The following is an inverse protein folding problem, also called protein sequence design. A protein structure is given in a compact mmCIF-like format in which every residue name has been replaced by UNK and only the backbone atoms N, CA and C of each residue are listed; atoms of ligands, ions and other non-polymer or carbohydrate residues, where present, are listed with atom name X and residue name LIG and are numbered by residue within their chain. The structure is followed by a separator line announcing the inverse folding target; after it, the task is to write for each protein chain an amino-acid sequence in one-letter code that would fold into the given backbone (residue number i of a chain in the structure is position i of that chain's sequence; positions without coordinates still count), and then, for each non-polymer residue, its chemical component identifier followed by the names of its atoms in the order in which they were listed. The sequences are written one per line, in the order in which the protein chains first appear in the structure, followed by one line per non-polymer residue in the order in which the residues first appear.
data_IF_003270062421
#
_entry.id   IF_003270062421
#
_cell.length_a   1.000
_cell.length_b   1.000
_cell.length_c   1.000
_cell.angle_alpha   90.00
_cell.angle_beta   90.00
_cell.angle_gamma   90.00
#
_symmetry.space_group_name_H-M   'P 1'
#
loop_
_entity.id
_entity.type
_entity.pdbx_description
1 polymer ?
#
# COMPACT_ATOMS: atom_id res chain seq x y z
N UNK A 1 -17.36 25.65 10.78
CA UNK A 1 -17.39 24.38 10.36
C UNK A 1 -16.02 23.53 10.52
N UNK A 2 -15.99 22.46 10.85
CA UNK A 2 -14.68 21.49 11.24
C UNK A 2 -13.92 21.52 9.92
N UNK A 3 -12.42 21.99 9.90
CA UNK A 3 -11.47 21.74 9.15
C UNK A 3 -10.78 20.11 8.90
N UNK A 4 -10.74 19.34 8.23
CA UNK A 4 -9.98 18.05 8.33
C UNK A 4 -9.16 18.10 7.19
N UNK A 5 -7.25 17.76 7.57
CA UNK A 5 -6.49 17.84 6.66
C UNK A 5 -6.18 16.41 6.22
N UNK A 6 -5.96 16.50 5.15
CA UNK A 6 -5.84 15.07 4.71
C UNK A 6 -4.11 15.47 3.98
N UNK A 7 -3.56 14.44 4.33
CA UNK A 7 -1.44 14.30 3.69
C UNK A 7 -2.01 13.15 3.45
N UNK A 8 -1.62 12.81 1.93
CA UNK A 8 -1.70 11.65 1.27
C UNK A 8 -0.11 11.43 0.30
N UNK A 9 0.81 10.23 0.74
CA UNK A 9 1.76 10.40 -0.20
C UNK A 9 1.62 9.88 -1.98
N UNK A 10 0.71 9.59 -2.18
CA UNK A 10 0.10 9.30 -3.22
C UNK A 10 -0.21 10.59 -3.74
N UNK A 11 -1.14 10.00 -5.37
CA UNK A 11 -1.20 11.11 -6.35
C UNK A 11 -3.00 11.18 -6.59
N UNK A 12 -3.47 12.04 -6.57
CA UNK A 12 -4.80 12.33 -6.71
C UNK A 12 -5.80 11.69 -7.55
N UNK A 13 -5.08 11.50 -8.91
CA UNK A 13 -5.69 10.67 -10.38
C UNK A 13 -5.78 9.09 -10.50
N UNK A 14 -4.68 8.77 -8.74
CA UNK A 14 -5.04 6.91 -8.91
C UNK A 14 -5.46 6.72 -7.50
N UNK A 15 -6.14 7.52 -6.88
CA UNK A 15 -7.12 7.29 -5.43
C UNK A 15 -7.96 7.95 -5.60
N UNK A 16 -8.95 7.54 -6.79
CA UNK A 16 -10.66 8.20 -7.13
C UNK A 16 -11.33 7.40 -6.03
N UNK A 17 -11.02 6.17 -5.92
CA UNK A 17 -11.79 4.88 -5.39
C UNK A 17 -11.40 4.70 -4.04
N UNK A 18 -10.32 4.84 -3.32
CA UNK A 18 -9.82 5.17 -2.44
C UNK A 18 -10.32 6.54 -1.41
N UNK A 19 -10.56 7.67 -2.43
CA UNK A 19 -11.34 9.04 -1.64
C UNK A 19 -12.51 9.16 -1.67
N UNK A 20 -12.94 7.92 -2.66
CA UNK A 20 -14.37 7.99 -2.36
C UNK A 20 -15.05 6.98 -1.16
N UNK A 21 -13.77 6.26 -0.82
CA UNK A 21 -14.38 4.77 0.46
C UNK A 21 -14.08 5.83 1.36
N UNK A 22 -12.97 6.79 1.78
CA UNK A 22 -13.35 7.23 2.74
C UNK A 22 -14.07 8.63 3.08
N UNK A 23 -14.97 9.26 2.19
CA UNK A 23 -15.97 10.29 1.93
C UNK A 23 -17.79 9.02 2.29
N UNK A 24 -17.41 8.17 2.14
CA UNK A 24 -18.37 7.14 2.38
C UNK A 24 -18.64 6.91 3.73
N UNK A 25 -17.16 6.23 3.63
CA UNK A 25 -16.90 6.08 5.76
C UNK A 25 -16.84 7.47 7.08
N UNK A 26 -16.86 8.39 6.27
CA UNK A 26 -16.78 9.91 6.70
C UNK A 26 -18.40 10.33 6.52
N UNK A 27 -19.30 9.88 5.94
CA UNK A 27 -20.41 10.41 5.26
C UNK A 27 -21.56 9.47 6.48
N UNK A 28 -21.19 8.16 6.49
CA UNK A 28 -21.63 7.01 7.39
C UNK A 28 -21.61 7.24 8.98
N UNK A 29 -20.57 8.21 9.54
CA UNK A 29 -20.29 9.08 10.44
C UNK A 29 -20.93 9.99 10.75
N UNK A 30 -22.07 10.80 9.69
CA UNK A 30 -22.86 11.87 9.67
C UNK A 30 -21.76 13.32 9.56
N UNK A 31 -20.79 13.13 8.75
CA UNK A 31 -19.87 14.41 8.34
C UNK A 31 -19.28 14.13 6.59
N UNK A 32 -20.15 15.22 5.95
CA UNK A 32 -20.08 15.64 4.78
C UNK A 32 -19.49 16.99 4.27
N UNK A 33 -18.15 16.59 3.06
CA UNK A 33 -17.23 17.59 3.01
C UNK A 33 -18.30 18.91 1.79
N UNK A 34 -18.22 20.08 2.22
CA UNK A 34 -18.79 21.43 2.03
C UNK A 34 -20.35 21.37 2.80
N UNK A 35 -20.54 20.74 3.60
CA UNK A 35 -22.19 20.41 4.65
C UNK A 35 -21.91 21.20 5.80
N UNK A 36 -20.93 19.92 6.64
CA UNK A 36 -20.33 19.86 7.80
C UNK A 36 -19.01 19.98 8.24
N UNK A 37 -18.18 20.03 7.30
CA UNK A 37 -16.78 19.79 7.40
C UNK A 37 -16.06 20.40 6.13
N UNK A 38 -15.12 20.46 6.59
CA UNK A 38 -14.11 21.47 5.14
C UNK A 38 -13.26 20.01 4.76
N UNK A 39 -12.81 19.56 3.54
CA UNK A 39 -11.68 18.88 3.53
C UNK A 39 -10.34 19.81 3.22
N UNK A 40 -9.24 19.85 3.46
CA UNK A 40 -8.28 20.26 2.74
C UNK A 40 -6.80 18.80 2.44
N UNK A 41 -6.78 18.99 1.26
CA UNK A 41 -5.43 18.20 0.85
C UNK A 41 -4.38 18.60 0.32
N UNK A 42 -3.60 17.19 0.79
CA UNK A 42 -2.28 17.67 0.69
C UNK A 42 -1.67 16.62 -0.01
N UNK A 43 -1.13 16.37 -1.08
CA UNK A 43 -0.59 15.39 -2.09
C UNK A 43 0.73 15.43 -2.50
N UNK A 44 1.38 14.38 -1.80
CA UNK A 44 2.70 14.10 -2.43
C UNK A 44 3.31 13.56 -4.10
N UNK A 45 2.69 13.84 -5.01
CA UNK A 45 2.77 13.78 -6.11
C UNK A 45 3.87 13.63 -6.54
N UNK A 46 4.37 14.84 -6.73
CA UNK A 46 5.91 15.04 -7.56
C UNK A 46 6.87 14.40 -6.90
N UNK A 47 6.94 14.32 -5.52
CA UNK A 47 8.57 13.51 -4.79
C UNK A 47 8.01 12.01 -4.86
N UNK A 48 6.61 11.36 -5.35
CA UNK A 48 6.19 10.21 -5.06
C UNK A 48 6.54 9.87 -6.64
N UNK A 49 6.58 10.41 -7.57
CA UNK A 49 6.85 10.07 -8.97
C UNK A 49 8.17 10.29 -8.46
N UNK A 50 9.25 10.57 -7.78
CA UNK A 50 10.47 10.52 -8.16
C UNK A 50 11.02 9.59 -7.07
N UNK A 51 10.27 8.98 -6.12
CA UNK A 51 10.67 7.78 -5.19
C UNK A 51 10.60 8.15 -4.12
N UNK A 52 10.72 10.21 -3.91
CA UNK A 52 11.30 10.89 -2.92
C UNK A 52 10.37 11.63 -1.93
N UNK A 53 10.19 11.34 -1.22
CA UNK A 53 9.14 12.03 0.35
C UNK A 53 9.35 12.95 1.27
N UNK A 54 10.75 13.77 1.11
CA UNK A 54 10.95 14.58 1.84
C UNK A 54 10.19 15.56 1.70
N UNK A 55 8.88 16.20 0.34
CA UNK A 55 8.10 17.17 0.30
C UNK A 55 7.19 16.86 1.05
N UNK A 56 6.78 15.69 1.83
CA UNK A 56 5.27 15.17 2.86
C UNK A 56 5.66 16.01 4.53
N UNK A 57 6.73 15.89 4.81
CA UNK A 57 7.60 16.95 5.54
C UNK A 57 6.86 18.61 6.02
N UNK A 58 7.32 19.12 4.59
CA UNK A 58 6.52 20.54 4.13
C UNK A 58 5.19 20.60 4.31
N UNK A 59 4.44 19.22 3.21
CA UNK A 59 3.47 19.38 3.09
C UNK A 59 2.42 19.43 4.57
N UNK A 60 2.50 18.24 5.29
CA UNK A 60 3.03 18.06 6.77
C UNK A 60 2.71 19.47 7.61
N UNK A 61 3.38 20.01 7.62
CA UNK A 61 3.52 21.40 8.52
C UNK A 61 2.55 22.17 7.79
N UNK A 62 2.35 22.33 6.55
CA UNK A 62 1.25 23.23 6.25
C UNK A 62 -0.05 23.23 6.45
N UNK A 63 -0.76 21.84 6.65
CA UNK A 63 -1.82 21.28 7.29
C UNK A 63 -1.58 21.24 8.86
N UNK A 64 -0.53 21.75 9.54
CA UNK A 64 -0.89 21.73 10.83
C UNK A 64 -0.78 23.19 11.11
N UNK A 65 -0.79 24.18 10.54
CA UNK A 65 -0.55 25.40 10.18
C UNK A 65 -2.23 26.00 10.40
N UNK A 66 -2.83 25.24 9.80
CA UNK A 66 -4.42 25.39 9.48
C UNK A 66 -5.24 24.45 10.86
N UNK A 67 -6.75 25.47 11.17
CA UNK A 67 -6.90 24.89 12.66
C UNK A 67 -7.40 23.68 12.24
N UNK A 68 -7.12 22.62 11.83
CA UNK A 68 -7.24 20.96 11.04
C UNK A 68 -7.80 20.25 12.72
N UNK A 69 -9.08 19.90 12.96
CA UNK A 69 -9.83 19.15 14.04
C UNK A 69 -9.22 17.90 14.05
N UNK A 70 -9.34 17.27 12.73
CA UNK A 70 -8.52 16.16 12.56
C UNK A 70 -7.67 16.14 11.40
N UNK A 71 -6.02 15.02 11.26
CA UNK A 71 -4.93 15.55 10.46
C UNK A 71 -5.41 13.27 9.86
N UNK A 72 -5.63 13.13 8.89
CA UNK A 72 -5.67 12.11 7.92
C UNK A 72 -4.32 11.92 7.07
N UNK A 73 -3.70 10.83 7.81
CA UNK A 73 -2.12 10.33 7.15
C UNK A 73 -1.95 9.07 6.56
N UNK A 74 -2.29 9.56 5.00
CA UNK A 74 -3.09 8.37 4.29
C UNK A 74 -1.39 8.01 3.49
N UNK A 75 -1.42 6.90 2.85
CA UNK A 75 -0.87 6.41 2.13
C UNK A 75 0.45 5.87 2.49
N UNK A 76 0.29 5.02 3.82
CA UNK A 76 1.79 4.91 4.50
C UNK A 76 2.24 5.09 5.38
N UNK A 77 3.36 4.63 6.07
CA UNK A 77 4.21 5.22 7.36
C UNK A 77 5.01 6.51 7.02
N UNK A 78 5.53 6.69 5.51
CA UNK A 78 5.93 7.87 5.68
C UNK A 78 4.72 9.32 5.64
N UNK A 79 3.38 9.21 5.05
CA UNK A 79 2.58 10.22 5.76
C UNK A 79 2.24 9.89 6.89
N UNK A 80 2.47 9.52 7.83
CA UNK A 80 2.27 8.76 9.45
C UNK A 80 3.19 9.67 10.25
N UNK A 81 4.43 9.11 9.62
CA UNK A 81 5.54 9.87 10.25
C UNK A 81 5.60 11.59 10.41
N UNK A 82 5.33 12.18 8.70
CA UNK A 82 5.77 13.11 8.71
C UNK A 82 4.22 13.90 9.48
N UNK A 83 3.12 13.54 9.38
CA UNK A 83 1.84 14.01 9.99
C UNK A 83 2.56 14.15 11.79
N UNK A 84 2.99 12.96 12.26
CA UNK A 84 3.50 12.99 13.42
C UNK A 84 4.51 13.67 13.91
N UNK A 85 5.30 13.83 12.74
CA UNK A 85 6.72 15.52 13.35
C UNK A 85 5.94 16.66 13.60
N UNK A 86 5.34 16.97 12.49
CA UNK A 86 4.45 18.27 12.14
C UNK A 86 3.23 18.71 12.65
N UNK A 87 2.37 17.61 13.47
CA UNK A 87 1.26 18.00 13.92
C UNK A 87 1.35 17.76 15.54
N UNK A 88 1.62 19.16 16.82
CA UNK A 88 1.86 18.57 18.33
C UNK A 88 0.52 18.17 19.12
N UNK A 89 -0.56 18.77 18.72
CA UNK A 89 -1.25 18.25 19.98
C UNK A 89 -2.86 17.69 18.46
N UNK A 90 -2.96 17.92 17.43
CA UNK A 90 -3.93 17.28 16.25
C UNK A 90 -3.89 15.91 16.16
N UNK A 91 -5.68 15.55 16.72
CA UNK A 91 -5.38 14.08 16.64
C UNK A 91 -5.41 13.46 15.06
N UNK A 92 -4.76 12.29 15.17
CA UNK A 92 -4.40 11.55 13.83
C UNK A 92 -5.03 10.38 13.48
N UNK A 93 -5.32 10.47 12.24
CA UNK A 93 -5.99 9.03 11.75
C UNK A 93 -4.92 8.42 10.77
N UNK A 94 -3.92 7.43 10.80
CA UNK A 94 -3.42 7.25 9.46
C UNK A 94 -3.83 5.62 8.64
N UNK A 95 -3.77 5.73 7.25
CA UNK A 95 -4.24 4.92 6.43
C UNK A 95 -2.84 3.74 6.56
N UNK A 96 -3.20 2.38 6.28
CA UNK A 96 -2.08 1.68 5.73
C UNK A 96 -0.93 1.63 6.31
N UNK A 97 -0.76 2.05 7.25
CA UNK A 97 0.77 1.07 8.03
C UNK A 97 0.84 0.19 8.21
N UNK A 98 1.69 -0.34 7.85
CA UNK A 98 2.75 -1.92 7.59
C UNK A 98 3.09 -2.12 9.42
N UNK A 99 3.31 -1.39 9.87
CA UNK A 99 3.89 -1.65 11.29
C UNK A 99 3.23 -0.81 12.41
N UNK A 100 2.59 0.37 12.53
CA UNK A 100 2.64 1.07 13.42
C UNK A 100 3.22 0.99 14.81
N UNK A 101 3.53 -0.06 15.36
CA UNK A 101 4.23 -0.01 16.60
C UNK A 101 5.60 -0.39 15.67
N UNK A 102 6.15 -1.21 15.67
CA UNK A 102 7.55 -1.13 15.21
C UNK A 102 7.85 0.19 14.79
N UNK A 103 7.31 1.16 13.87
CA UNK A 103 7.56 2.44 13.14
C UNK A 103 7.56 3.71 14.35
N UNK A 104 6.94 2.86 16.05
CA UNK A 104 6.88 4.08 16.39
C UNK A 104 6.16 4.80 16.69
N UNK A 105 5.34 4.98 15.78
CA UNK A 105 3.54 5.54 15.95
C UNK A 105 2.54 5.50 17.12
N UNK A 106 2.30 4.00 17.31
CA UNK A 106 1.88 3.99 18.50
C UNK A 106 2.09 3.12 19.71
N UNK A 107 2.04 2.88 20.66
CA UNK A 107 2.25 1.98 21.76
C UNK A 107 1.53 0.80 21.52
N UNK A 108 0.40 0.33 20.99
CA UNK A 108 0.09 -0.95 20.57
C UNK A 108 -0.69 -0.79 20.21
N UNK A 109 -1.49 -1.81 19.41
CA UNK A 109 -2.50 -1.51 18.63
C UNK A 109 -4.09 -1.77 18.91
N UNK A 110 -4.34 -2.45 20.38
CA UNK A 110 -5.17 -2.26 21.31
C UNK A 110 -5.64 -0.87 21.95
N UNK A 111 -4.23 -0.37 22.54
CA UNK A 111 -3.79 1.50 23.36
C UNK A 111 -3.16 1.83 22.34
N UNK A 112 -3.56 2.65 21.58
CA UNK A 112 -2.60 3.95 20.78
C UNK A 112 -2.10 4.39 22.01
N UNK A 113 -2.48 5.23 22.35
CA UNK A 113 -1.75 5.82 24.03
C UNK A 113 -1.06 7.32 23.48
N UNK A 114 -1.82 7.74 22.82
CA UNK A 114 -1.35 8.88 22.22
C UNK A 114 -2.84 9.64 21.06
N UNK A 115 -2.08 10.77 20.17
CA UNK A 115 -2.64 11.34 19.29
C UNK A 115 -3.11 10.78 18.01
N UNK A 116 -2.78 9.55 17.82
CA UNK A 116 -2.60 8.43 16.58
C UNK A 116 -3.44 7.45 16.76
N UNK A 117 -3.96 6.73 16.33
CA UNK A 117 -5.22 6.19 15.50
C UNK A 117 -5.08 5.66 14.34
N UNK A 118 -5.74 4.43 13.99
CA UNK A 118 -5.71 4.30 12.12
C UNK A 118 -6.22 2.70 11.91
N UNK A 119 -5.56 2.80 11.03
CA UNK A 119 -5.48 1.53 9.96
C UNK A 119 -4.10 0.63 10.02
N UNK A 120 -3.92 -0.39 10.35
CA UNK A 120 -2.77 -0.98 9.93
C UNK A 120 -2.53 -1.67 8.65
N UNK A 121 -1.67 -1.88 7.67
CA UNK A 121 -1.53 -2.31 6.40
C UNK A 121 -1.11 -4.54 6.80
N UNK A 122 -0.91 -4.55 7.08
CA UNK A 122 0.46 -5.93 7.64
C UNK A 122 0.95 -6.43 6.29
N UNK A 123 1.26 -5.02 5.32
CA UNK A 123 1.93 -5.83 3.91
C UNK A 123 3.16 -6.50 3.92
N UNK A 124 4.13 -6.27 4.57
CA UNK A 124 5.62 -7.05 5.03
C UNK A 124 4.79 -8.63 5.42
N UNK A 125 4.30 -8.57 6.42
CA UNK A 125 3.76 -10.49 6.75
C UNK A 125 3.28 -11.14 5.74
N UNK A 126 2.38 -10.66 4.45
CA UNK A 126 1.79 -11.00 3.38
C UNK A 126 2.92 -11.39 2.45
N UNK A 127 3.93 -10.91 2.09
CA UNK A 127 5.04 -11.42 1.44
C UNK A 127 5.57 -12.36 1.26
N UNK A 128 4.97 -13.16 2.18
CA UNK A 128 5.36 -14.51 2.62
C UNK A 128 4.33 -15.49 1.51
N UNK A 129 3.22 -14.67 2.33
CA UNK A 129 1.57 -15.63 1.31
C UNK A 129 2.36 -15.05 -0.60
N UNK A 130 2.41 -14.02 -0.41
CA UNK A 130 3.16 -13.63 -2.50
C UNK A 130 3.82 -14.52 -2.78
N UNK A 131 4.93 -14.75 -2.23
CA UNK A 131 5.63 -15.56 -2.34
C UNK A 131 5.19 -17.26 -2.74
N UNK A 132 4.40 -17.80 -1.79
CA UNK A 132 3.56 -19.10 -2.10
C UNK A 132 2.48 -19.03 -3.02
N UNK A 133 2.18 -18.19 -3.18
CA UNK A 133 1.28 -18.41 -4.63
C UNK A 133 2.12 -18.15 -5.69
N UNK A 134 3.08 -17.35 -6.18
CA UNK A 134 4.14 -17.86 -7.35
C UNK A 134 4.54 -19.03 -7.22
N UNK A 135 4.99 -19.47 -6.34
CA UNK A 135 5.27 -20.76 -5.89
C UNK A 135 4.18 -21.80 -6.71
N UNK A 136 3.15 -21.42 -6.23
CA UNK A 136 1.86 -22.15 -6.59
C UNK A 136 1.51 -22.33 -8.02
N UNK A 137 1.66 -20.89 -8.68
CA UNK A 137 1.59 -20.97 -10.11
C UNK A 137 2.80 -21.34 -10.96
N UNK A 138 3.61 -21.73 -10.54
CA UNK A 138 5.18 -22.09 -11.01
C UNK A 138 5.76 -23.34 -10.18
N UNK A 139 5.14 -24.79 -9.81
CA UNK A 139 6.36 -25.63 -9.31
C UNK A 139 7.35 -25.75 -9.63
N UNK A 140 8.03 -25.44 -9.67
CA UNK A 140 9.17 -25.19 -9.81
C UNK A 140 10.45 -26.00 -8.96
N UNK A 141 11.28 -27.22 -9.18
CA UNK A 141 11.71 -26.91 -8.07
C UNK A 141 13.06 -26.18 -7.73
N UNK A 142 13.50 -25.65 -8.34
CA UNK A 142 14.35 -24.03 -8.27
C UNK A 142 13.46 -22.90 -8.63
N UNK A 143 12.60 -22.17 -8.29
CA UNK A 143 11.97 -21.22 -8.06
C UNK A 143 12.87 -20.50 -8.16
N UNK A 144 13.64 -19.21 -9.10
CA UNK A 144 14.13 -18.19 -9.07
C UNK A 144 12.81 -16.67 -9.04
N UNK A 145 13.23 -15.78 -8.06
CA UNK A 145 12.13 -15.00 -7.60
C UNK A 145 12.97 -13.37 -7.68
N UNK A 146 12.58 -12.77 -8.97
CA UNK A 146 12.34 -11.29 -9.08
C UNK A 146 12.24 -10.48 -7.60
N UNK A 147 12.57 -9.87 -6.66
CA UNK A 147 11.93 -8.93 -6.05
C UNK A 147 12.34 -7.39 -6.03
N UNK A 148 11.66 -6.83 -6.71
CA UNK A 148 11.12 -5.04 -6.48
C UNK A 148 11.04 -4.49 -5.28
N UNK A 149 11.96 -3.71 -4.77
CA UNK A 149 12.09 -2.67 -3.62
C UNK A 149 12.43 -1.28 -3.89
N UNK A 150 11.41 -0.84 -3.02
CA UNK A 150 11.87 1.23 -2.63
C UNK A 150 13.29 1.52 -1.77
N UNK A 151 14.16 1.83 -2.34
CA UNK A 151 15.53 1.94 -1.08
C UNK A 151 15.12 3.25 0.08
N UNK A 152 14.04 3.89 -0.84
CA UNK A 152 13.92 4.96 -0.06
C UNK A 152 12.67 4.67 0.75
N UNK A 153 12.35 3.73 1.13
CA UNK A 153 11.70 3.20 2.39
C UNK A 153 12.32 3.42 3.87
N UNK A 154 11.84 3.61 5.05
CA UNK A 154 12.28 3.51 6.21
C UNK A 154 12.13 1.79 6.78
N UNK A 155 11.73 1.19 6.33
CA UNK A 155 11.95 -0.42 6.87
C UNK A 155 12.67 -1.22 5.58
N UNK A 156 12.94 -0.58 4.74
CA UNK A 156 13.20 -1.96 2.97
C UNK A 156 14.17 -2.99 3.50
N UNK A 157 15.32 -2.56 4.46
CA UNK A 157 16.09 -3.86 5.07
C UNK A 157 15.65 -4.68 5.75
N UNK A 158 15.03 -4.34 6.32
CA UNK A 158 14.08 -5.24 7.15
C UNK A 158 13.44 -6.11 6.40
N UNK A 159 12.65 -5.27 5.64
CA UNK A 159 11.69 -6.40 5.01
C UNK A 159 12.45 -7.11 3.87
N UNK A 160 13.45 -6.53 3.41
CA UNK A 160 14.58 -7.78 2.78
C UNK A 160 14.90 -8.58 3.07
N UNK A 161 15.39 -8.57 4.52
CA UNK A 161 15.88 -9.58 5.50
C UNK A 161 14.72 -10.44 5.44
N UNK A 162 13.49 -10.13 6.12
CA UNK A 162 12.26 -10.89 6.72
C UNK A 162 12.02 -11.83 5.49
N UNK A 163 12.00 -11.82 3.81
CA UNK A 163 11.77 -11.79 2.59
C UNK A 163 12.61 -13.33 2.15
N UNK A 164 13.92 -12.62 2.64
CA UNK A 164 15.34 -13.55 2.42
C UNK A 164 15.01 -14.85 3.32
N UNK A 165 15.09 -14.44 4.84
CA UNK A 165 14.72 -16.05 5.31
C UNK A 165 13.31 -16.93 4.91
N UNK A 166 12.83 -15.97 4.46
CA UNK A 166 10.93 -16.62 4.30
C UNK A 166 11.10 -17.67 3.11
N UNK A 167 12.03 -16.94 1.81
CA UNK A 167 12.30 -17.79 0.75
C UNK A 167 13.57 -18.99 1.01
N UNK A 168 14.39 -18.66 1.70
CA UNK A 168 15.44 -19.84 2.50
C UNK A 168 14.42 -21.02 2.63
N UNK A 169 13.19 -20.76 3.40
CA UNK A 169 12.26 -21.61 4.03
C UNK A 169 11.65 -22.32 2.80
N UNK A 170 11.45 -21.38 1.68
CA UNK A 170 10.50 -21.93 0.84
C UNK A 170 11.48 -22.99 -0.14
N UNK A 171 12.77 -22.97 0.05
CA UNK A 171 13.84 -23.49 -0.74
C UNK A 171 14.09 -22.43 -2.45
N UNK A 172 13.64 -21.13 -2.36
CA UNK A 172 13.51 -20.40 -3.57
C UNK A 172 14.60 -19.20 -3.49
N UNK A 173 14.83 -19.17 -4.74
CA UNK A 173 16.00 -18.21 -5.03
C UNK A 173 15.95 -16.81 -4.82
N UNK A 174 16.17 -15.15 -4.03
CA UNK A 174 15.54 -14.06 -4.24
C UNK A 174 16.85 -13.58 -5.45
N UNK A 175 16.69 -12.55 -6.04
CA UNK A 175 16.81 -11.25 -7.10
C UNK A 175 16.63 -10.04 -6.46
N UNK A 176 16.77 -9.73 -5.55
CA UNK A 176 16.49 -8.35 -5.14
C UNK A 176 17.13 -7.20 -6.05
N UNK A 177 16.32 -5.95 -6.42
CA UNK A 177 16.28 -5.36 -7.36
C UNK A 177 15.44 -4.04 -6.81
N UNK A 178 16.39 -2.71 -7.00
CA UNK A 178 16.17 -1.36 -5.96
C UNK A 178 15.53 -0.48 -7.14
N UNK A 179 14.11 -0.32 -6.85
CA UNK A 179 13.95 1.10 -7.81
C UNK A 179 12.94 2.36 -7.23
N UNK A 180 14.11 3.46 -6.64
CA UNK A 180 13.42 4.64 -5.75
C UNK A 180 13.59 5.39 -6.72
N UNK A 181 13.15 5.90 -7.97
CA UNK A 181 13.18 6.72 -9.66
C UNK A 181 12.97 6.10 -10.18
N UNK A 182 11.88 6.74 -11.37
CA UNK A 182 11.29 5.92 -12.20
C UNK A 182 12.10 5.50 -13.52
N UNK A 183 13.66 5.91 -13.64
CA UNK A 183 14.47 5.37 -14.59
C UNK A 183 14.99 4.15 -14.30
N UNK A 184 14.77 4.07 -12.62
CA UNK A 184 15.32 2.86 -12.05
C UNK A 184 14.53 1.71 -11.89
N UNK A 185 13.18 1.54 -12.30
CA UNK A 185 12.35 0.51 -12.47
C UNK A 185 12.64 -0.01 -13.72
N UNK A 186 13.37 0.67 -14.81
CA UNK A 186 13.13 0.05 -16.18
C UNK A 186 14.77 -0.69 -16.01
N UNK A 187 15.48 -0.04 -15.26
CA UNK A 187 16.62 -0.78 -15.32
C UNK A 187 16.91 -1.75 -14.52
N UNK A 188 16.20 -1.88 -13.12
CA UNK A 188 15.37 -2.67 -12.77
C UNK A 188 15.57 -4.53 -13.24
N UNK A 189 13.93 -4.33 -14.28
CA UNK A 189 13.61 -5.63 -15.25
C UNK A 189 14.69 -5.41 -15.70
N UNK A 190 15.14 -4.78 -16.62
CA UNK A 190 16.42 -5.59 -17.25
C UNK A 190 17.63 -6.24 -16.85
N UNK A 191 17.81 -5.77 -15.36
CA UNK A 191 18.56 -6.62 -14.89
C UNK A 191 17.77 -8.03 -14.25
N UNK A 192 17.10 -7.98 -13.62
CA UNK A 192 16.38 -9.36 -13.85
C UNK A 192 16.04 -10.36 -14.88
N UNK A 193 16.09 -9.93 -15.61
CA UNK A 193 15.77 -10.53 -16.95
C UNK A 193 16.88 -11.03 -17.49
N UNK A 194 18.09 -10.37 -17.71
CA UNK A 194 19.44 -10.83 -17.52
C UNK A 194 19.73 -12.29 -16.48
N UNK A 195 19.37 -11.71 -15.35
CA UNK A 195 19.71 -13.30 -14.63
C UNK A 195 18.78 -14.11 -14.64
N UNK A 196 17.65 -14.00 -15.78
CA UNK A 196 16.94 -15.40 -16.14
C UNK A 196 15.43 -15.49 -14.48
N UNK A 197 15.25 -14.41 -13.63
CA UNK A 197 14.33 -14.35 -13.00
C UNK A 197 13.07 -15.34 -13.70
N UNK A 198 12.36 -16.22 -12.74
CA UNK A 198 11.06 -16.99 -13.27
C UNK A 198 9.45 -16.40 -12.87
N UNK A 199 10.06 -15.83 -12.27
CA UNK A 199 8.35 -14.19 -11.30
C UNK A 199 8.82 -13.41 -10.54
N UNK A 200 8.37 -12.74 -10.39
CA UNK A 200 8.63 -11.21 -9.66
C UNK A 200 7.49 -10.94 -8.33
N UNK A 201 8.36 -10.48 -7.77
CA UNK A 201 7.44 -9.59 -6.47
C UNK A 201 7.61 -8.77 -6.46
N UNK A 202 7.00 -7.78 -6.51
CA UNK A 202 6.67 -6.57 -6.17
C UNK A 202 6.50 -5.40 -5.15
N UNK A 203 7.23 -5.32 -4.28
CA UNK A 203 6.72 -5.06 -2.98
C UNK A 203 6.04 -3.83 -2.87
N UNK A 204 5.09 -3.94 -1.67
CA UNK A 204 4.57 -2.95 -1.16
C UNK A 204 4.85 -1.60 -1.14
N UNK A 205 4.49 -0.33 -2.14
CA UNK A 205 4.98 0.72 -1.82
C UNK A 205 4.12 1.47 -2.36
N UNK A 206 4.15 2.80 -2.60
CA UNK A 206 3.16 3.64 -3.02
C UNK A 206 3.90 4.53 -4.35
N UNK A 207 4.92 4.26 -4.20
CA UNK A 207 5.94 4.80 -5.65
C UNK A 207 5.58 3.74 -6.95
N UNK A 208 5.41 2.73 -6.16
CA UNK A 208 4.82 1.51 -7.14
C UNK A 208 3.71 1.28 -7.85
N UNK A 209 2.91 1.60 -6.75
CA UNK A 209 1.46 1.90 -6.85
C UNK A 209 1.14 3.17 -7.65
N UNK A 210 1.84 4.46 -7.71
CA UNK A 210 1.83 5.18 -9.23
C UNK A 210 2.30 4.92 -10.50
N UNK A 211 2.77 3.93 -10.73
CA UNK A 211 3.79 3.57 -11.46
C UNK A 211 3.20 2.37 -11.97
N UNK A 212 2.18 1.78 -11.59
CA UNK A 212 1.94 0.41 -11.80
C UNK A 212 1.28 0.07 -12.91
N UNK A 213 1.17 0.83 -13.99
CA UNK A 213 0.81 0.65 -15.08
C UNK A 213 2.44 0.86 -16.16
N UNK A 214 3.54 1.50 -16.15
CA UNK A 214 4.91 1.20 -16.04
C UNK A 214 5.57 0.26 -15.45
N UNK A 215 5.08 -0.70 -14.15
CA UNK A 215 5.41 -2.05 -13.51
C UNK A 215 4.86 -3.01 -14.41
N UNK A 216 3.35 -2.99 -14.34
CA UNK A 216 3.10 -3.96 -15.57
C UNK A 216 3.27 -4.24 -16.66
N UNK A 217 3.32 -3.07 -17.40
CA UNK A 217 3.83 -3.41 -19.06
C UNK A 217 5.33 -3.62 -19.26
N UNK A 218 6.12 -3.54 -18.27
CA UNK A 218 7.60 -3.73 -18.20
C UNK A 218 6.87 -5.18 -17.87
N UNK A 219 6.62 -6.19 -16.83
CA UNK A 219 6.05 -7.31 -16.39
C UNK A 219 5.52 -7.94 -17.68
N UNK A 220 4.56 -7.28 -18.01
CA UNK A 220 4.38 -8.26 -19.54
C UNK A 220 5.73 -8.43 -20.95
N UNK A 221 6.15 -7.02 -20.84
CA UNK A 221 7.34 -6.79 -21.54
C UNK A 221 8.15 -8.65 -21.75
N UNK A 222 8.29 -8.13 -20.87
CA UNK A 222 9.76 -9.23 -20.09
C UNK A 222 8.85 -10.88 -19.75
N UNK A 223 7.52 -10.82 -20.16
CA UNK A 223 6.75 -12.29 -20.09
C UNK A 223 6.83 -12.95 -18.21
N UNK A 224 7.12 -11.91 -17.56
CA UNK A 224 7.18 -12.15 -16.33
C UNK A 224 5.65 -12.54 -15.53
N UNK A 225 5.65 -13.67 -14.85
CA UNK A 225 4.51 -13.99 -13.69
C UNK A 225 4.84 -13.08 -12.60
N UNK A 226 4.00 -12.20 -12.70
CA UNK A 226 4.47 -11.15 -11.21
C UNK A 226 3.24 -11.06 -10.07
N UNK A 227 3.23 -11.13 -9.06
CA UNK A 227 2.35 -10.82 -8.13
C UNK A 227 2.59 -9.45 -7.35
N UNK A 228 1.79 -8.87 -7.27
CA UNK A 228 1.45 -7.38 -6.24
C UNK A 228 1.01 -7.13 -5.51
N UNK A 229 0.67 -6.40 -4.67
CA UNK A 229 -0.01 -6.42 -3.30
C UNK A 229 -1.23 -5.59 -3.26
N UNK A 230 -2.15 -4.95 -4.69
CA UNK A 230 -3.10 -3.89 -4.62
C UNK A 230 -3.73 -4.69 -6.04
N UNK A 231 -5.09 -5.14 -5.67
CA UNK A 231 -6.09 -4.88 -6.47
C UNK A 231 -6.18 -4.25 -7.82
N UNK A 232 -5.17 -2.85 -7.97
CA UNK A 232 -5.10 -1.87 -9.06
C UNK A 232 -3.98 -2.22 -9.92
N UNK A 233 -3.33 -3.51 -9.23
CA UNK A 233 -2.03 -3.73 -10.37
C UNK A 233 -3.02 -4.87 -10.77
N UNK A 234 -3.71 -5.69 -10.77
CA UNK A 234 -4.73 -7.08 -11.46
C UNK A 234 -5.22 -5.75 -12.84
N UNK A 235 -6.25 -5.28 -12.34
CA UNK A 235 -7.13 -4.26 -13.24
C UNK A 235 -6.15 -3.72 -14.35
N UNK A 236 -4.68 -3.18 -13.78
CA UNK A 236 -4.37 -2.50 -14.69
C UNK A 236 -2.81 -3.49 -15.70
N UNK A 237 -3.87 -4.71 -15.70
CA UNK A 237 -3.11 -5.95 -16.45
C UNK A 237 -2.30 -6.78 -15.88
N UNK A 238 -1.79 -6.89 -14.73
CA UNK A 238 -1.14 -7.30 -13.77
C UNK A 238 -1.45 -8.72 -13.45
N UNK A 239 -0.80 -9.90 -14.00
CA UNK A 239 -1.53 -11.27 -13.48
C UNK A 239 -1.95 -11.49 -12.35
N UNK A 240 -1.48 -11.21 -11.01
CA UNK A 240 -1.76 -11.71 -9.79
C UNK A 240 -1.72 -10.40 -8.62
N UNK A 241 -2.90 -10.28 -7.99
CA UNK A 241 -2.48 -9.04 -6.39
C UNK A 241 -3.17 -10.20 -5.27
N UNK A 242 -2.50 -9.82 -3.94
CA UNK A 242 -2.58 -10.77 -2.90
C UNK A 242 -2.50 -9.46 -1.56
N UNK A 243 -3.92 -9.00 -1.21
CA UNK A 243 -3.43 -7.94 -0.15
C UNK A 243 -4.56 -7.60 0.23
N UNK A 244 -4.48 -6.71 1.57
CA UNK A 244 -6.10 -6.06 2.15
C UNK A 244 -6.26 -4.93 1.15
N UNK A 245 -7.87 -4.75 1.16
CA UNK A 245 -8.29 -3.83 0.66
C UNK A 245 -7.85 -2.38 1.28
N UNK A 246 -7.66 -1.49 0.08
CA UNK A 246 -7.42 -0.56 0.54
C UNK A 246 -8.39 0.70 0.52
N UNK A 247 -9.04 0.55 -0.38
CA UNK A 247 -10.46 1.21 -0.03
C UNK A 247 -11.30 0.91 1.36
N UNK A 248 -11.06 -0.49 1.80
CA UNK A 248 -11.72 -0.63 3.18
C UNK A 248 -10.86 0.13 4.31
N UNK A 249 -9.90 0.31 4.20
CA UNK A 249 -8.55 0.92 4.98
C UNK A 249 -9.46 2.48 5.36
N UNK A 250 -9.49 2.86 3.84
CA UNK A 250 -9.86 4.24 4.05
C UNK A 250 -11.04 4.58 4.31
N UNK A 251 -12.23 3.65 3.98
CA UNK A 251 -13.39 3.63 4.23
C UNK A 251 -13.60 3.50 5.69
N UNK A 252 -12.61 2.86 6.73
CA UNK A 252 -12.45 2.97 8.67
C UNK A 252 -11.96 4.06 8.68
N UNK A 253 -10.97 4.29 7.96
CA UNK A 253 -10.47 6.22 7.91
C UNK A 253 -11.13 7.35 8.28
N UNK A 254 -12.38 7.24 7.30
CA UNK A 254 -13.71 8.27 7.74
C UNK A 254 -14.31 8.27 9.01
N UNK A 255 -14.63 6.50 9.15
CA UNK A 255 -15.51 6.42 10.20
C UNK A 255 -14.93 6.84 11.52
N UNK A 256 -13.77 6.60 11.48
CA UNK A 256 -12.67 7.17 12.85
C UNK A 256 -12.25 8.85 12.92
N UNK A 257 -12.55 9.76 11.55
CA UNK A 257 -12.52 11.08 11.82
C UNK A 257 -13.64 11.22 12.00
N UNK A 258 -14.43 10.46 11.46
CA UNK A 258 -16.31 10.71 12.48
C UNK A 258 -15.68 10.54 13.93
N UNK A 259 -15.92 9.62 14.36
CA UNK A 259 -16.00 9.54 16.39
C UNK A 259 -15.02 10.41 16.93
N UNK A 260 -13.68 10.58 16.16
CA UNK A 260 -13.18 11.46 16.80
C UNK A 260 -13.69 13.49 17.18
N UNK A 261 -14.14 13.46 15.82
CA UNK A 261 -15.06 14.69 15.69
C UNK A 261 -15.97 14.74 16.70
N UNK A 262 -16.73 14.01 17.22
CA UNK A 262 -17.74 13.37 18.12
C UNK A 262 -17.55 13.18 19.36
N UNK A 263 -15.50 13.46 19.61
CA UNK A 263 -14.88 13.44 20.95
C UNK A 263 -13.97 12.63 21.24
N UNK A 264 -14.82 11.72 20.45
CA UNK A 264 -13.47 9.90 20.79
C UNK A 264 -12.00 10.35 20.69
N UNK A 265 -11.23 9.99 21.53
CA UNK A 265 -9.77 9.95 21.67
C UNK A 265 -9.07 8.71 21.15
N UNK A 266 -8.33 9.72 20.40
CA UNK A 266 -7.77 8.43 19.30
C UNK A 266 -6.65 7.23 20.27
N UNK A 267 -6.08 7.94 21.48
CA UNK A 267 -5.50 6.96 22.53
C UNK A 267 -6.56 6.09 22.88
N UNK A 268 -7.58 5.83 22.74
CA UNK A 268 -8.97 4.86 23.40
C UNK A 268 -9.44 3.95 22.06
N UNK A 269 -8.91 4.72 20.69
CA UNK A 269 -9.25 3.89 19.41
C UNK A 269 -8.10 2.64 18.83
N UNK A 270 -8.54 1.65 18.76
CA UNK A 270 -7.97 0.69 18.55
C UNK A 270 -7.23 0.65 17.11
N UNK A 271 -6.23 0.41 16.80
CA UNK A 271 -5.73 0.14 15.27
C UNK A 271 -6.32 -0.66 14.78
N UNK A 272 -6.58 -0.57 13.46
CA UNK A 272 -7.91 -1.82 12.76
C UNK A 272 -6.89 -2.18 12.07
N UNK A 273 -6.68 -3.23 11.97
CA UNK A 273 -6.34 -4.47 11.54
C UNK A 273 -7.05 -5.03 10.08
N UNK A 274 -6.54 -5.09 8.87
CA UNK A 274 -7.42 -5.67 7.77
C UNK A 274 -8.17 -7.14 8.45
N UNK A 275 -9.24 -6.85 7.86
CA UNK A 275 -10.40 -8.10 8.03
C UNK A 275 -10.46 -9.11 7.00
N UNK A 276 -10.20 -8.21 5.44
CA UNK A 276 -10.69 -8.78 4.17
C UNK A 276 -9.15 -8.72 3.54
N UNK A 277 -8.81 -10.25 2.61
CA UNK A 277 -7.51 -10.09 2.48
C UNK A 277 -8.48 -10.89 0.94
N UNK A 278 -8.03 -10.44 -0.41
CA UNK A 278 -8.59 -10.65 -1.45
C UNK A 278 -7.04 -11.18 -2.13
N UNK A 279 -7.81 -12.86 -2.97
CA UNK A 279 -6.28 -12.70 -4.25
C UNK A 279 -7.61 -12.39 -5.25
N UNK A 280 -6.73 -11.71 -6.54
CA UNK A 280 -7.33 -10.79 -7.56
C UNK A 280 -6.60 -11.64 -8.51
N UNK A 281 -6.94 -11.97 -9.80
CA UNK A 281 -6.21 -12.89 -10.87
C UNK A 281 -6.74 -12.16 -12.05
N UNK A 282 -5.92 -11.61 -12.95
CA UNK A 282 -6.21 -11.44 -14.18
C UNK A 282 -6.09 -12.55 -15.61
N UNK A 283 -7.24 -13.01 -15.97
CA UNK A 283 -7.36 -14.04 -16.65
C UNK A 283 -6.90 -13.79 -18.17
N UNK A 284 -6.57 -13.00 -18.67
CA UNK A 284 -6.04 -12.55 -19.85
C UNK A 284 -4.49 -12.41 -19.56
N UNK A 285 -4.15 -11.88 -18.77
CA UNK A 285 -2.58 -11.69 -18.50
C UNK A 285 -2.14 -13.14 -18.34
N UNK A 286 -2.83 -14.28 -17.42
CA UNK A 286 -2.11 -15.54 -17.41
C UNK A 286 -2.58 -16.54 -18.50
N UNK A 287 -3.43 -16.08 -19.83
CA UNK A 287 -3.21 -16.55 -21.17
C UNK A 287 -2.87 -15.83 -21.50
N UNK A 288 -2.14 -15.04 -21.82
CA UNK A 288 -0.82 -14.23 -22.65
C UNK A 288 0.34 -14.80 -22.19
N UNK A 289 0.53 -14.71 -20.95
CA UNK A 289 1.79 -15.74 -19.94
C UNK A 289 1.91 -17.45 -20.47
N UNK A 290 0.24 -17.57 -21.03
CA UNK A 290 0.69 -19.46 -21.38
C UNK A 290 0.22 -20.03 -20.45
N UNK A 291 0.26 -19.36 -18.93
CA UNK A 291 0.15 -19.70 -17.45
C UNK A 291 -1.23 -20.56 -16.88
N UNK A 292 -1.05 -21.65 -16.75
CA UNK A 292 -2.05 -22.94 -16.27
C UNK A 292 -2.59 -22.19 -15.13
N UNK A 293 -3.47 -21.74 -14.68
CA UNK A 293 -3.88 -21.52 -12.70
C UNK A 293 -4.54 -22.29 -12.58
N UNK A 294 -3.84 -22.88 -11.17
CA UNK A 294 -4.58 -23.93 -10.38
C UNK A 294 -5.91 -24.12 -9.89
N UNK A 295 -6.47 -25.36 -9.96
CA UNK A 295 -7.67 -25.07 -9.33
C UNK A 295 -8.15 -24.18 -8.02
N UNK A 296 -6.64 -25.00 -6.90
CA UNK A 296 -6.61 -23.96 -5.72
C UNK A 296 -7.04 -22.86 -5.65
N UNK A 297 -6.30 -22.29 -6.84
CA UNK A 297 -6.10 -20.49 -6.63
C UNK A 297 -7.83 -19.99 -7.61
N UNK A 298 -8.25 -20.37 -8.39
CA UNK A 298 -9.63 -20.30 -8.87
C UNK A 298 -10.46 -20.08 -8.57
N UNK A 299 -10.83 -21.30 -6.92
CA UNK A 299 -12.26 -21.33 -6.12
C UNK A 299 -11.36 -20.33 -5.30
N UNK A 300 -10.52 -19.75 -4.64
CA UNK A 300 -10.55 -18.58 -3.82
C UNK A 300 -10.10 -16.99 -4.42
N UNK A 301 -10.05 -16.90 -5.61
CA UNK A 301 -9.47 -15.85 -6.21
C UNK A 301 -10.84 -14.91 -6.84
N UNK A 302 -10.64 -13.72 -6.78
CA UNK A 302 -11.54 -12.49 -7.31
C UNK A 302 -11.01 -13.07 -8.89
N UNK A 303 -11.62 -13.25 -9.98
CA UNK A 303 -11.26 -13.14 -11.39
C UNK A 303 -11.32 -12.17 -11.87
N UNK A 304 -10.76 -11.50 -12.79
CA UNK A 304 -10.92 -10.22 -13.78
C UNK A 304 -11.05 -10.68 -15.22
N UNK A 305 -12.14 -10.31 -16.12
CA UNK A 305 -11.87 -10.81 -17.43
C UNK A 305 -12.45 -9.63 -18.08
N UNK A 306 -11.50 -8.70 -19.53
CA UNK A 306 -12.20 -7.28 -19.84
C UNK A 306 -13.72 -7.91 -20.39
N UNK A 307 -14.57 -6.78 -20.37
CA UNK A 307 -16.17 -7.36 -20.73
C UNK A 307 -15.70 -6.66 -22.21
#
# INVERSE_FOLDING_TARGET
MRVIGVLNSGAPETLGETVAAFHRGLGEAGYVDGQNVTIQYRWGHDDYKRGNYKRLEALAAELAKLPVAVLVAAGGPVSALAAKAAAKNTPIVFTSVTDPVKSGLVKSLDRPGGKLTGTAGLTTELDATRLELLREFNPKARLVVGVLVNPNRPDVDAQTKDLRAKADDMKLQLVVEKAGAEGDIKTAFKTLARQKVDALLVTADPFFNSRRAQVVALAAEHKLPAVYQWRGFAVAGGLMSYGPSIADAYHQAGIYVGRILDGAKPAELPVMLPSRFETVINLETAEALKLKIPHSLLARSTLLRSQ
#
